data_IF_298103175067
#
_entry.id   IF_298103175067
#
_cell.length_a   1.000
_cell.length_b   1.000
_cell.length_c   1.000
_cell.angle_alpha   90.00
_cell.angle_beta   90.00
_cell.angle_gamma   90.00
#
_symmetry.space_group_name_H-M   'P 1'
#
loop_
_entity.id
_entity.type
_entity.pdbx_description
1 polymer ?
#
# COMPACT_ATOMS: atom_id res chain seq x y z
N UNK A 1 4.75 4.12 4.85
CA UNK A 1 5.51 5.21 4.81
C UNK A 1 4.83 6.70 4.53
N UNK A 2 5.07 7.26 5.40
CA UNK A 2 4.33 8.89 5.32
C UNK A 2 3.75 9.42 6.19
N UNK A 3 2.38 9.39 6.24
CA UNK A 3 1.68 10.31 7.06
C UNK A 3 0.40 9.01 7.90
N UNK A 4 0.21 9.96 9.18
CA UNK A 4 -1.33 8.87 9.73
C UNK A 4 -2.14 8.52 9.26
N UNK A 5 -2.85 8.65 7.78
CA UNK A 5 -3.62 8.43 7.05
C UNK A 5 -3.25 6.98 6.11
N UNK A 6 -1.86 7.08 5.91
CA UNK A 6 -1.30 6.07 5.20
C UNK A 6 -1.11 4.91 5.95
N UNK A 7 -1.08 5.02 7.17
CA UNK A 7 -0.53 4.01 8.45
C UNK A 7 -1.67 3.70 8.26
N UNK A 8 -2.96 3.92 8.47
CA UNK A 8 -4.24 3.53 8.68
C UNK A 8 -4.72 2.97 7.04
N UNK A 9 -4.09 3.05 6.18
CA UNK A 9 -4.58 2.42 4.69
C UNK A 9 -3.28 1.44 4.55
N UNK A 10 -2.29 1.21 5.21
CA UNK A 10 -1.08 -0.24 5.30
C UNK A 10 -1.85 -0.96 6.06
N UNK A 11 -2.81 -0.31 7.60
CA UNK A 11 -3.26 -1.73 8.24
C UNK A 11 -4.35 -2.27 7.73
N UNK A 12 -5.30 -1.62 6.73
CA UNK A 12 -5.81 -1.94 5.84
C UNK A 12 -5.75 -3.14 4.95
N UNK A 13 -4.68 -2.60 4.40
CA UNK A 13 -4.13 -3.60 3.28
C UNK A 13 -3.72 -4.74 3.91
N UNK A 14 -2.87 -4.76 4.90
CA UNK A 14 -2.53 -5.79 6.03
C UNK A 14 -3.70 -6.81 6.53
N UNK A 15 -4.65 -6.03 6.71
CA UNK A 15 -5.94 -7.42 7.61
C UNK A 15 -6.24 -7.78 6.19
N UNK A 16 -6.63 -6.79 5.54
CA UNK A 16 -7.37 -7.26 4.00
C UNK A 16 -6.27 -9.14 3.56
N UNK A 17 -5.19 -8.75 3.14
CA UNK A 17 -4.31 -10.03 3.20
C UNK A 17 -4.64 -10.87 4.17
N UNK A 18 -4.34 -10.85 5.32
CA UNK A 18 -4.08 -11.73 6.27
C UNK A 18 -5.45 -12.70 6.33
N UNK A 19 -6.91 -12.15 6.23
CA UNK A 19 -7.72 -12.55 6.64
C UNK A 19 -8.26 -13.25 4.57
N UNK A 20 -7.76 -12.72 3.36
CA UNK A 20 -6.82 -13.62 2.69
C UNK A 20 -6.61 -14.72 2.33
N UNK A 21 -5.60 -15.09 3.62
CA UNK A 21 -5.07 -16.16 4.19
C UNK A 21 -2.93 -16.51 4.12
N UNK A 22 -2.74 -14.67 3.52
CA UNK A 22 -1.35 -14.75 3.13
C UNK A 22 -0.84 -13.83 4.56
N UNK A 23 0.47 -14.61 5.45
CA UNK A 23 1.26 -14.59 6.18
C UNK A 23 2.11 -13.05 5.84
N UNK A 24 2.23 -12.07 6.61
CA UNK A 24 3.30 -11.09 6.66
C UNK A 24 4.89 -11.52 7.03
N UNK A 25 5.59 -11.60 6.21
CA UNK A 25 7.41 -11.53 7.09
C UNK A 25 7.42 -10.80 7.61
N UNK A 26 8.51 -11.13 8.63
CA UNK A 26 9.40 -10.41 9.49
C UNK A 26 10.65 -9.76 8.65
N UNK A 27 11.41 -10.09 7.30
CA UNK A 27 12.28 -9.52 6.76
C UNK A 27 11.72 -9.66 5.30
N UNK A 28 12.08 -8.62 4.71
CA UNK A 28 11.59 -7.99 3.21
C UNK A 28 12.53 -9.52 2.21
N UNK A 29 13.62 -9.73 2.36
CA UNK A 29 14.07 -10.60 1.65
C UNK A 29 13.80 -12.10 1.75
N UNK A 30 12.34 -12.71 2.77
CA UNK A 30 12.10 -13.84 2.86
C UNK A 30 10.80 -13.92 2.02
N UNK A 31 10.41 -12.88 1.61
CA UNK A 31 8.99 -12.30 0.99
C UNK A 31 8.65 -12.38 -0.26
N UNK A 32 7.58 -13.45 -0.72
CA UNK A 32 7.42 -13.65 -2.22
C UNK A 32 6.07 -11.93 -2.84
N UNK A 33 6.03 -11.18 -1.83
CA UNK A 33 5.61 -9.73 -2.92
C UNK A 33 6.04 -8.57 -1.40
N UNK A 34 6.76 -7.57 -2.05
CA UNK A 34 6.76 -6.70 -0.75
C UNK A 34 6.13 -5.32 -1.40
N UNK A 35 5.23 -4.49 -0.65
CA UNK A 35 4.27 -3.90 -0.80
C UNK A 35 4.98 -2.18 -0.24
N UNK A 36 5.32 -1.39 -0.85
CA UNK A 36 5.62 0.14 -0.57
C UNK A 36 4.35 0.75 -0.79
N UNK A 37 3.90 1.62 0.82
CA UNK A 37 2.93 2.77 0.29
C UNK A 37 3.35 3.78 0.36
N UNK A 38 3.45 4.19 -0.28
CA UNK A 38 3.78 5.76 -0.65
C UNK A 38 3.29 6.80 -0.27
N UNK A 39 4.12 8.10 -0.02
CA UNK A 39 3.36 9.40 0.17
C UNK A 39 3.52 10.32 -0.73
N UNK A 40 2.80 10.94 -1.35
CA UNK A 40 4.06 12.06 -2.93
C UNK A 40 3.02 13.62 -2.36
N UNK A 41 2.77 13.60 -1.11
CA UNK A 41 1.97 15.19 -0.96
C UNK A 41 2.91 16.03 -0.36
N UNK A 42 3.54 16.15 0.00
CA UNK A 42 4.85 17.02 0.23
C UNK A 42 6.31 16.20 -0.59
N UNK A 43 7.17 16.98 -0.65
CA UNK A 43 8.56 17.08 -1.59
C UNK A 43 9.63 15.58 -1.22
N UNK A 44 9.55 16.20 0.28
CA UNK A 44 10.69 15.15 1.26
C UNK A 44 9.69 14.03 1.16
N UNK A 45 8.49 14.11 1.49
CA UNK A 45 7.62 12.35 1.34
C UNK A 45 8.21 12.04 0.27
N UNK A 46 7.70 12.59 -0.84
CA UNK A 46 8.09 12.02 -2.49
C UNK A 46 9.40 11.42 -2.12
N UNK A 47 10.56 11.99 -2.11
CA UNK A 47 11.78 11.61 -2.35
C UNK A 47 12.13 10.38 -1.22
N UNK A 48 11.54 10.33 0.14
CA UNK A 48 11.95 9.36 1.10
C UNK A 48 11.05 8.39 0.28
N UNK A 49 10.09 8.34 -0.31
CA UNK A 49 9.19 7.35 -0.66
C UNK A 49 10.08 7.08 -2.24
N UNK A 50 10.56 7.14 -2.94
CA UNK A 50 11.12 6.54 -3.93
C UNK A 50 12.38 6.57 -3.30
N UNK A 51 13.19 6.77 -2.38
CA UNK A 51 14.73 5.97 -1.78
C UNK A 51 14.08 4.94 -1.09
N UNK A 52 13.16 4.74 -0.61
CA UNK A 52 12.56 3.34 -0.02
C UNK A 52 12.14 2.39 -1.26
N UNK A 53 11.94 2.55 -2.40
CA UNK A 53 11.04 1.90 -3.64
C UNK A 53 12.38 1.27 -3.95
N UNK A 54 13.50 2.33 -4.61
CA UNK A 54 14.76 1.41 -4.82
C UNK A 54 15.66 0.62 -4.06
N UNK A 55 15.30 1.19 -2.62
CA UNK A 55 16.24 0.04 -1.80
C UNK A 55 15.40 -1.05 -1.81
N UNK A 56 14.17 -1.34 -2.24
CA UNK A 56 13.15 -2.31 -1.93
C UNK A 56 13.48 -3.40 -3.44
N UNK A 57 13.49 -2.26 -4.46
CA UNK A 57 13.63 -2.94 -5.92
C UNK A 57 15.39 -3.75 -5.94
N UNK A 58 16.44 -3.23 -5.33
CA UNK A 58 17.91 -3.53 -5.00
C UNK A 58 18.02 -4.88 -3.71
N UNK A 59 16.36 -5.14 -3.06
CA UNK A 59 16.74 -6.10 -3.02
C UNK A 59 17.07 -7.36 -3.55
N UNK A 60 18.05 -8.65 -3.10
CA UNK A 60 17.93 -9.46 -4.11
C UNK A 60 17.14 -10.82 -4.55
N UNK A 61 16.01 -10.78 -4.24
CA UNK A 61 14.88 -11.41 -4.37
C UNK A 61 13.67 -10.60 -5.14
N UNK A 62 14.14 -9.33 -5.15
CA UNK A 62 12.91 -8.35 -6.08
C UNK A 62 14.44 -8.35 -7.32
N UNK A 63 15.09 -8.03 -7.24
CA UNK A 63 16.19 -8.07 -8.73
C UNK A 63 16.37 -9.40 -9.27
N UNK A 64 16.17 -10.55 -8.66
CA UNK A 64 15.63 -11.81 -9.62
C UNK A 64 14.81 -12.02 -9.94
N UNK A 65 13.12 -11.39 -9.34
CA UNK A 65 12.16 -11.73 -9.59
C UNK A 65 11.73 -12.72 -8.60
N UNK A 66 12.53 -12.88 -7.64
CA UNK A 66 11.78 -14.16 -6.60
C UNK A 66 10.58 -13.40 -6.28
N UNK A 67 11.18 -12.67 -5.72
CA UNK A 67 9.97 -11.46 -5.28
C UNK A 67 8.68 -10.54 -5.67
N UNK A 68 7.95 -9.85 -5.73
CA UNK A 68 7.42 -8.61 -6.54
C UNK A 68 7.19 -7.62 -5.74
N UNK A 69 7.87 -6.29 -6.13
CA UNK A 69 7.63 -5.31 -5.85
C UNK A 69 6.08 -4.29 -6.21
N UNK A 70 5.25 -4.03 -5.18
CA UNK A 70 3.93 -3.55 -5.72
C UNK A 70 3.97 -2.15 -4.94
N UNK A 71 4.07 -1.18 -5.43
CA UNK A 71 4.08 0.39 -5.09
C UNK A 71 2.73 0.83 -4.55
N UNK A 72 2.51 1.50 -3.75
CA UNK A 72 1.10 1.37 -3.13
C UNK A 72 0.69 2.91 -2.87
N UNK A 73 -0.39 3.68 -2.69
CA UNK A 73 -0.96 5.17 -1.95
C UNK A 73 -0.88 5.78 -3.03
N UNK A 74 -0.17 7.50 -2.57
CA UNK A 74 -0.18 8.10 -2.93
C UNK A 74 0.64 8.85 -4.60
N UNK A 75 2.06 8.02 -4.46
CA UNK A 75 2.53 8.64 -5.57
C UNK A 75 1.85 8.00 -6.79
N UNK A 76 0.75 6.42 -6.78
CA UNK A 76 0.86 6.14 -8.22
C UNK A 76 -0.66 6.81 -8.16
N UNK A 77 -1.69 7.29 -7.40
CA UNK A 77 -2.55 8.27 -7.23
C UNK A 77 -1.66 9.88 -8.14
N UNK A 78 -0.82 10.06 -7.78
CA UNK A 78 -0.82 11.37 -8.25
C UNK A 78 -0.05 11.14 -9.99
N UNK A 79 0.85 10.26 -10.06
CA UNK A 79 1.83 10.27 -11.49
C UNK A 79 1.42 9.50 -12.10
N UNK A 80 0.48 8.44 -11.80
CA UNK A 80 -0.14 7.40 -12.35
C UNK A 80 0.23 6.94 -13.81
N UNK A 81 0.14 7.27 -14.92
CA UNK A 81 0.64 5.91 -16.10
C UNK A 81 2.78 6.62 -16.21
N UNK A 82 2.39 7.49 -15.67
CA UNK A 82 4.23 8.46 -16.49
C UNK A 82 5.11 7.65 -14.99
N UNK A 83 4.30 7.24 -13.93
CA UNK A 83 5.25 6.56 -12.65
C UNK A 83 5.67 5.51 -13.27
N UNK A 84 4.49 4.50 -13.93
CA UNK A 84 4.96 2.81 -14.19
C UNK A 84 5.96 3.14 -15.70
N UNK A 85 6.37 4.05 -16.58
CA UNK A 85 7.51 4.71 -17.23
C UNK A 85 8.85 4.69 -16.66
N UNK A 86 8.79 5.55 -15.05
CA UNK A 86 9.95 5.37 -14.78
C UNK A 86 10.13 4.10 -13.60
N UNK A 87 9.35 3.85 -13.33
CA UNK A 87 9.46 2.94 -11.80
C UNK A 87 9.09 1.30 -12.68
N UNK A 88 10.42 0.88 -13.76
CA UNK A 88 10.16 -0.34 -14.12
C UNK A 88 10.44 -1.63 -13.40
N UNK A 89 10.75 -1.37 -11.75
CA UNK A 89 11.33 -2.31 -11.28
C UNK A 89 9.43 -2.71 -10.38
N UNK A 90 8.82 -1.78 -10.70
CA UNK A 90 7.34 -2.34 -9.65
C UNK A 90 6.50 -3.37 -10.46
N UNK A 91 5.77 -4.43 -10.18
CA UNK A 91 5.19 -5.17 -10.38
C UNK A 91 3.59 -4.69 -11.26
N UNK A 92 3.25 -4.29 -10.15
CA UNK A 92 1.96 -3.42 -10.23
C UNK A 92 2.05 -1.93 -9.16
N UNK A 93 1.29 -1.19 -9.80
CA UNK A 93 0.60 0.06 -8.85
C UNK A 93 -0.81 0.19 -8.12
N UNK A 94 -1.00 0.49 -7.06
CA UNK A 94 -2.17 0.59 -6.21
C UNK A 94 -2.43 2.06 -5.86
N UNK A 95 -3.13 2.44 -6.63
CA UNK A 95 -3.55 3.87 -6.09
C UNK A 95 -4.17 3.98 -4.40
N UNK A 96 -4.01 5.23 -3.30
CA UNK A 96 -4.73 4.91 -2.76
C UNK A 96 -6.46 4.71 -2.63
N UNK A 97 -7.10 5.27 -3.61
CA UNK A 97 -8.72 4.67 -4.49
C UNK A 97 -8.92 3.59 -4.61
N UNK A 98 -8.08 2.37 -4.33
CA UNK A 98 -8.24 1.17 -5.03
C UNK A 98 -7.24 0.45 -4.28
N UNK A 99 -7.18 0.99 -2.80
CA UNK A 99 -6.46 0.30 -1.91
C UNK A 99 -7.54 -1.26 -1.55
N UNK A 100 -8.10 -1.52 -1.55
CA UNK A 100 -9.36 -2.72 -1.33
C UNK A 100 -8.86 -3.94 -2.54
N UNK A 101 -8.61 -3.22 -3.57
CA UNK A 101 -7.91 -4.33 -4.87
C UNK A 101 -6.78 -5.20 -4.53
N UNK A 102 -6.08 -4.39 -3.31
CA UNK A 102 -4.61 -5.20 -2.95
C UNK A 102 -4.78 -6.76 -3.00
N UNK A 103 -5.77 -7.23 -2.45
CA UNK A 103 -5.71 -8.59 -2.63
C UNK A 103 -6.20 -9.35 -3.57
N UNK A 104 -6.31 -8.82 -4.44
CA UNK A 104 -6.68 -9.41 -5.77
C UNK A 104 -5.46 -9.07 -6.54
N UNK A 105 -4.98 -7.81 -6.62
CA UNK A 105 -3.84 -7.68 -7.11
C UNK A 105 -2.28 -8.80 -6.91
N UNK A 106 -2.32 -8.78 -5.29
CA UNK A 106 -1.66 -9.82 -5.20
C UNK A 106 -1.97 -11.58 -5.63
N UNK A 107 -2.99 -12.20 -5.80
CA UNK A 107 -3.55 -12.65 -6.21
C UNK A 107 -3.02 -13.17 -7.92
N UNK A 108 -3.44 -11.99 -8.60
CA UNK A 108 -2.75 -12.23 -10.08
C UNK A 108 -1.32 -12.22 -10.50
N UNK A 109 -0.63 -11.86 -9.33
CA UNK A 109 0.75 -11.39 -9.05
C UNK A 109 1.54 -13.13 -9.28
N UNK A 110 0.63 -13.68 -8.40
CA UNK A 110 1.25 -15.02 -7.55
C UNK A 110 0.71 -15.57 -8.03
N UNK A 111 -0.35 -15.66 -9.30
CA UNK A 111 -0.90 -16.57 -10.06
C UNK A 111 -1.95 -17.80 -9.24
N UNK A 112 -2.32 -17.09 -8.19
CA UNK A 112 -3.49 -17.94 -7.04
C UNK A 112 -5.27 -17.36 -7.83
N UNK A 113 -5.74 -18.77 -7.63
CA UNK A 113 -7.11 -18.40 -7.98
C UNK A 113 -8.06 -19.00 -6.48
N UNK A 114 -8.07 -17.82 -6.36
CA UNK A 114 -9.67 -18.11 -4.90
C UNK A 114 -10.78 -18.82 -5.23
N UNK A 115 -10.29 -19.97 -3.89
CA UNK A 115 -11.76 -20.98 -4.04
C UNK A 115 -11.34 -22.37 -4.59
N UNK A 116 -9.82 -22.59 -4.80
CA UNK A 116 -9.17 -24.14 -5.60
C UNK A 116 -8.48 -24.82 -4.41
N UNK A 117 -8.49 -23.72 -3.14
CA UNK A 117 -8.17 -24.60 -1.75
C UNK A 117 -8.30 -23.40 -0.75
N UNK A 118 -8.14 -23.65 0.53
CA UNK A 118 -8.06 -22.26 1.76
C UNK A 118 -6.63 -22.24 1.73
N UNK A 119 -5.77 -21.43 1.79
CA UNK A 119 -4.56 -20.83 2.09
C UNK A 119 -4.91 -21.36 3.44
N UNK A 120 -3.10 -22.55 3.68
CA UNK A 120 -3.11 -22.92 4.76
C UNK A 120 -2.90 -21.67 6.11
N UNK A 121 -3.62 -21.49 6.81
CA UNK A 121 -3.68 -20.40 7.97
C UNK A 121 -3.06 -20.58 8.79
N UNK A 122 -1.74 -19.88 9.06
CA UNK A 122 -0.70 -20.08 9.76
C UNK A 122 -1.32 -18.55 10.94
N UNK A 123 -1.41 -18.57 12.23
CA UNK A 123 -1.59 -17.90 13.19
C UNK A 123 -0.53 -16.74 13.41
N UNK A 124 -0.25 -15.54 12.69
CA UNK A 124 0.06 -14.42 13.23
C UNK A 124 0.23 -13.25 12.43
N UNK A 125 -1.38 -12.48 12.75
CA UNK A 125 -1.03 -11.06 12.22
C UNK A 125 -0.28 -10.26 13.25
N UNK A 126 0.59 -9.56 13.61
CA UNK A 126 1.31 -8.80 13.99
C UNK A 126 0.39 -7.66 14.05
N UNK A 127 -0.50 -6.93 14.79
CA UNK A 127 -0.91 -5.93 14.81
C UNK A 127 0.03 -5.27 15.68
N UNK A 128 0.06 -4.08 15.20
CA UNK A 128 1.36 -2.59 15.45
C UNK A 128 1.96 -3.34 16.72
N UNK A 129 3.18 -4.36 16.96
CA UNK A 129 2.97 -4.85 18.19
C UNK A 129 3.79 -3.91 19.23
N UNK A 130 3.36 -2.76 19.58
CA UNK A 130 4.19 -2.11 20.80
C UNK A 130 3.32 -0.66 20.46
N UNK A 131 2.61 0.09 19.79
CA UNK A 131 2.17 1.41 19.96
C UNK A 131 0.94 0.93 20.93
N UNK A 132 1.07 2.26 21.65
CA UNK A 132 -0.83 2.66 23.02
C UNK A 132 -1.14 3.70 22.08
N UNK A 133 -1.45 3.51 21.05
CA UNK A 133 -2.00 4.27 20.34
C UNK A 133 -2.33 3.75 18.85
N UNK A 134 -3.79 3.96 18.86
CA UNK A 134 -3.80 3.69 16.95
C UNK A 134 -4.46 4.92 16.14
N UNK A 135 -3.91 5.56 14.88
CA UNK A 135 -4.79 6.16 13.94
C UNK A 135 -6.35 5.51 13.51
N UNK A 136 -6.85 6.48 13.74
CA UNK A 136 -8.65 6.17 12.97
C UNK A 136 -8.55 6.88 12.10
N UNK A 137 -8.69 6.81 10.94
CA UNK A 137 -9.27 7.41 9.72
C UNK A 137 -10.77 7.29 9.55
N UNK A 138 -11.61 8.51 9.95
CA UNK A 138 -12.78 9.23 10.15
C UNK A 138 -13.36 9.84 8.57
N UNK A 139 -12.55 9.90 7.88
CA UNK A 139 -12.99 10.35 6.93
C UNK A 139 -11.81 10.76 5.20
N UNK A 140 -12.13 10.67 4.56
CA UNK A 140 -10.78 11.23 3.47
C UNK A 140 -10.88 12.13 2.37
N UNK A 141 -10.11 12.65 1.46
CA UNK A 141 -10.31 13.73 0.20
C UNK A 141 -10.05 15.24 1.06
N UNK A 142 -10.56 16.10 0.26
CA UNK A 142 -10.55 17.06 0.36
C UNK A 142 -11.30 17.73 -0.54
N UNK A 143 -12.37 18.93 -0.11
CA UNK A 143 -13.25 19.86 -0.97
C UNK A 143 -12.49 21.56 -0.95
N UNK A 144 -11.30 21.52 0.01
CA UNK A 144 -11.05 22.36 0.08
C UNK A 144 -9.88 22.96 -1.15
N UNK A 145 -10.32 24.39 -1.90
CA UNK A 145 -9.42 24.78 -3.33
C UNK A 145 -8.16 25.69 -2.96
N UNK A 146 -7.45 25.17 -2.10
CA UNK A 146 -6.16 26.02 -1.66
C UNK A 146 -5.22 25.81 -2.73
N UNK A 147 -4.64 26.96 -3.04
CA UNK A 147 -3.79 26.93 -4.75
C UNK A 147 -2.30 26.02 -4.44
N UNK A 148 -2.29 25.64 -3.43
CA UNK A 148 -0.72 24.87 -2.87
C UNK A 148 -1.11 23.61 -2.92
N UNK A 149 -2.37 22.72 -2.65
CA UNK A 149 -2.86 21.78 -2.08
C UNK A 149 -3.25 20.64 -3.57
N UNK A 150 -2.78 19.35 -3.32
CA UNK A 150 -3.15 18.60 -4.50
C UNK A 150 -3.71 17.25 -4.23
N UNK A 151 -4.17 17.33 -2.77
CA UNK A 151 -5.07 15.98 -2.13
C UNK A 151 -6.55 16.09 -3.11
N UNK A 152 -7.38 17.19 -3.58
CA UNK A 152 -8.58 16.35 -4.64
C UNK A 152 -8.06 15.72 -5.72
N UNK A 153 -6.77 15.61 -5.99
CA UNK A 153 -6.70 15.11 -7.73
C UNK A 153 -6.05 13.80 -6.85
N UNK A 154 -5.17 13.79 -5.51
CA UNK A 154 -4.95 12.61 -5.03
C UNK A 154 -5.49 11.86 -4.47
N UNK A 155 -6.22 12.12 -3.29
CA UNK A 155 -7.45 11.20 -2.64
C UNK A 155 -9.17 11.53 -3.04
N UNK A 156 -9.00 12.24 -3.79
CA UNK A 156 -10.33 12.75 -4.54
C UNK A 156 -11.15 13.74 -3.45
N UNK A 157 -12.63 13.93 -3.56
CA UNK A 157 -13.50 14.48 -3.13
C UNK A 157 -13.31 13.94 -1.67
N UNK A 158 -14.17 15.14 -1.01
CA UNK A 158 -14.19 14.65 0.60
C UNK A 158 -15.26 14.05 0.78
N UNK A 159 -15.03 13.18 1.67
CA UNK A 159 -16.18 12.13 2.42
C UNK A 159 -15.18 11.90 3.82
N UNK A 160 -16.48 11.57 4.69
CA UNK A 160 -16.45 10.74 6.01
C UNK A 160 -17.29 9.41 5.72
N UNK A 161 -16.64 8.45 6.73
CA UNK A 161 -17.29 7.18 7.32
C UNK A 161 -18.66 7.50 8.06
N UNK A 162 -19.67 7.27 7.56
CA UNK A 162 -20.41 6.65 8.55
C UNK A 162 -20.09 6.28 9.94
N UNK A 163 -20.73 6.52 11.01
CA UNK A 163 -20.58 6.40 12.85
C UNK A 163 -20.27 5.10 12.98
N UNK A 164 -21.50 4.22 12.41
CA UNK A 164 -21.03 2.76 12.20
C UNK A 164 -19.73 1.84 12.02
N UNK A 165 -18.95 2.84 10.97
CA UNK A 165 -17.83 1.95 9.85
C UNK A 165 -16.67 2.56 10.93
N UNK A 166 -16.74 3.90 11.76
CA UNK A 166 -15.63 4.61 13.10
C UNK A 166 -15.86 3.95 14.09
#
# INVERSE_FOLDING_TARGET
MGCAKNEVDSAAMARALSEAGYDTSASPDEADVVIVNTCSFIQSATEESLEAIFETAALPAVERGDAALIVAGCMPARYGDDLAEELTEARAFVPCSKEDDIVAVVDGILGYVRGTEPLPRTASAPAQAGSVFAYVKISDGCDRFCSYCTIPAIRGRYHSFPFEDI
#
